data_IF_828290894094
#
_entry.id   IF_828290894094
#
_cell.length_a   1.000
_cell.length_b   1.000
_cell.length_c   1.000
_cell.angle_alpha   90.00
_cell.angle_beta   90.00
_cell.angle_gamma   90.00
#
_symmetry.space_group_name_H-M   'P 1'
#
loop_
_entity.id
_entity.type
_entity.pdbx_description
1 polymer ?
#
# COMPACT_ATOMS: atom_id res chain seq x y z
N UNK A 1 -7.94 5.27 15.87
CA UNK A 1 -8.09 5.18 14.07
C UNK A 1 -9.10 6.40 13.78
N UNK A 2 -8.63 6.70 12.38
CA UNK A 2 -9.24 7.73 11.54
C UNK A 2 -9.13 6.67 10.42
N UNK A 3 -10.76 6.66 9.40
CA UNK A 3 -10.79 6.51 7.99
C UNK A 3 -10.48 7.65 7.18
N UNK A 4 -10.03 7.41 5.72
CA UNK A 4 -9.85 8.24 5.12
C UNK A 4 -9.97 7.80 3.56
N UNK A 5 -10.49 8.23 2.34
CA UNK A 5 -9.79 8.05 0.99
C UNK A 5 -9.04 8.89 0.45
N UNK A 6 -8.07 8.33 0.08
CA UNK A 6 -7.23 8.78 -0.48
C UNK A 6 -6.68 7.95 -1.59
N UNK A 7 -6.44 9.39 -2.87
CA UNK A 7 -6.05 9.00 -4.08
C UNK A 7 -4.91 7.57 -4.70
N UNK A 8 -4.53 7.08 -5.37
CA UNK A 8 -3.35 6.35 -5.75
C UNK A 8 -1.94 6.44 -5.91
N UNK A 9 -1.45 7.82 -5.80
CA UNK A 9 -0.61 8.55 -5.95
C UNK A 9 -0.52 9.33 -4.60
N UNK A 10 -0.90 8.56 -3.56
CA UNK A 10 -0.99 9.34 -2.19
C UNK A 10 -0.26 8.57 -1.28
N UNK A 11 0.06 7.04 -1.82
CA UNK A 11 -0.15 6.19 -0.91
C UNK A 11 1.31 5.24 -1.44
N UNK A 12 1.93 5.13 -0.98
CA UNK A 12 3.74 4.41 -1.75
C UNK A 12 3.39 3.04 -0.93
N UNK A 13 2.93 2.15 -2.27
CA UNK A 13 2.92 0.27 -1.85
C UNK A 13 3.98 0.08 -1.52
N UNK A 14 3.76 -1.50 -1.09
CA UNK A 14 4.76 -2.75 -0.83
C UNK A 14 5.63 -2.83 -2.24
N UNK A 15 6.34 -3.59 -1.69
CA UNK A 15 7.31 -3.97 -2.79
C UNK A 15 7.13 -4.85 -3.66
N UNK A 16 5.95 -5.41 -3.35
CA UNK A 16 5.19 -7.21 -4.21
C UNK A 16 4.94 -6.34 -5.71
N UNK A 17 5.78 -6.90 -6.57
CA UNK A 17 5.49 -6.80 -7.79
C UNK A 17 5.61 -7.96 -8.93
N UNK A 18 4.72 -8.44 -10.15
CA UNK A 18 3.28 -7.98 -9.56
C UNK A 18 2.68 -8.38 -8.21
N UNK A 19 1.51 -8.14 -7.86
CA UNK A 19 0.79 -8.69 -6.79
C UNK A 19 0.69 -10.33 -7.08
N UNK A 20 0.68 -10.95 -5.82
CA UNK A 20 1.09 -12.68 -6.15
C UNK A 20 0.01 -13.58 -6.41
N UNK A 21 -0.98 -12.64 -6.24
CA UNK A 21 -2.40 -13.69 -6.65
C UNK A 21 -3.12 -12.97 -7.47
N UNK A 22 -3.11 -13.03 -8.73
CA UNK A 22 -4.25 -12.66 -9.45
C UNK A 22 -5.45 -13.25 -9.32
N UNK A 23 -6.04 -14.01 -8.85
CA UNK A 23 -7.71 -14.64 -8.12
C UNK A 23 -7.82 -13.66 -7.08
N UNK A 24 -7.23 -13.08 -5.94
CA UNK A 24 -7.82 -12.17 -4.99
C UNK A 24 -8.05 -10.75 -6.27
N UNK A 25 -6.66 -10.48 -7.14
CA UNK A 25 -6.30 -9.03 -7.78
C UNK A 25 -8.21 -9.04 -8.61
N UNK A 26 -8.29 -10.01 -9.41
CA UNK A 26 -9.49 -9.86 -10.11
C UNK A 26 -11.16 -10.31 -9.46
N UNK A 27 -11.13 -10.74 -7.87
CA UNK A 27 -12.26 -10.35 -7.00
C UNK A 27 -12.39 -9.28 -6.17
N UNK A 28 -11.61 -8.29 -6.22
CA UNK A 28 -11.22 -6.91 -5.93
C UNK A 28 -11.48 -6.14 -6.68
N UNK A 29 -11.40 -6.41 -7.97
CA UNK A 29 -11.04 -5.56 -9.54
C UNK A 29 -12.74 -5.42 -9.74
N UNK A 30 -13.70 -6.55 -10.02
CA UNK A 30 -15.13 -6.60 -9.71
C UNK A 30 -15.88 -5.98 -8.88
N UNK A 31 -15.81 -5.98 -7.26
CA UNK A 31 -15.71 -5.65 -6.23
C UNK A 31 -15.81 -3.44 -7.04
N UNK A 32 -14.74 -3.37 -6.93
CA UNK A 32 -14.52 -1.86 -7.28
C UNK A 32 -15.05 -1.18 -8.35
N UNK A 33 -15.14 -2.38 -9.26
CA UNK A 33 -15.93 -2.15 -11.13
C UNK A 33 -17.09 -1.99 -10.67
N UNK A 34 -18.06 -2.05 -9.85
CA UNK A 34 -19.52 -2.28 -9.68
C UNK A 34 -19.68 -1.50 -8.57
N UNK A 35 -18.41 -0.79 -8.44
CA UNK A 35 -19.08 0.06 -7.41
C UNK A 35 -18.69 0.46 -5.74
N UNK A 36 -19.17 -1.05 -5.61
CA UNK A 36 -19.16 -2.08 -4.07
C UNK A 36 -17.72 -1.71 -3.23
N UNK A 37 -16.93 -0.71 -3.85
CA UNK A 37 -16.31 -0.93 -2.92
C UNK A 37 -15.83 -0.65 -1.33
N UNK A 38 -16.65 0.02 -0.84
CA UNK A 38 -17.41 0.09 0.22
C UNK A 38 -17.60 -1.29 1.38
N UNK A 39 -17.57 -2.35 0.78
CA UNK A 39 -18.17 -3.48 1.16
C UNK A 39 -16.87 -4.30 2.01
N UNK A 40 -15.44 -3.82 1.21
CA UNK A 40 -14.85 -4.31 1.61
C UNK A 40 -13.80 -3.36 2.91
N UNK A 41 -13.06 -4.00 3.75
CA UNK A 41 -12.65 -3.25 4.90
C UNK A 41 -11.15 -1.98 4.31
N UNK A 42 -11.42 -1.40 5.14
CA UNK A 42 -9.87 -0.69 4.53
C UNK A 42 -8.41 -0.85 4.33
N UNK A 43 -7.65 -0.53 4.20
CA UNK A 43 -6.65 -0.63 3.97
C UNK A 43 -5.48 0.09 5.05
N UNK A 44 -4.75 -0.40 6.53
CA UNK A 44 -4.02 -0.07 6.92
C UNK A 44 -2.94 0.81 6.36
N UNK A 45 -2.42 2.16 6.95
CA UNK A 45 -1.34 3.16 6.24
C UNK A 45 -0.91 3.95 7.68
N UNK A 46 0.25 4.27 7.09
CA UNK A 46 1.05 5.27 8.05
C UNK A 46 1.16 6.63 7.49
N UNK A 47 0.77 7.52 7.83
CA UNK A 47 1.43 8.58 7.55
C UNK A 47 2.96 9.55 7.54
N UNK A 48 3.49 9.78 6.41
CA UNK A 48 5.14 9.81 6.53
C UNK A 48 5.58 10.98 7.64
N UNK A 49 4.41 11.68 8.35
CA UNK A 49 4.97 12.61 9.72
C UNK A 49 4.88 12.07 11.04
N UNK A 50 4.53 10.69 10.94
CA UNK A 50 4.20 9.87 11.52
C UNK A 50 5.41 9.36 11.98
N UNK A 51 6.37 8.95 11.19
CA UNK A 51 7.58 8.58 10.59
C UNK A 51 7.61 7.87 9.20
N UNK A 52 9.11 7.46 8.99
CA UNK A 52 9.88 6.86 7.53
C UNK A 52 11.05 5.81 8.08
N UNK A 53 10.60 4.82 7.02
CA UNK A 53 10.85 3.17 7.96
C UNK A 53 12.31 3.34 6.89
N UNK A 54 12.91 3.46 7.71
CA UNK A 54 14.77 4.22 7.57
C UNK A 54 15.25 2.61 8.21
N UNK A 55 16.34 2.44 7.25
CA UNK A 55 17.10 0.54 8.13
C UNK A 55 18.20 1.62 9.31
N UNK A 56 18.44 1.10 10.05
CA UNK A 56 19.75 1.31 10.88
C UNK A 56 20.93 0.11 10.35
N UNK A 57 22.22 1.38 10.51
CA UNK A 57 23.57 0.13 9.42
C UNK A 57 24.49 1.47 8.76
N UNK A 58 25.59 1.12 9.06
CA UNK A 58 26.38 2.10 8.34
C UNK A 58 26.84 1.30 7.28
N UNK A 59 26.55 0.41 6.17
CA UNK A 59 26.41 -0.78 4.94
C UNK A 59 26.56 0.14 3.91
N UNK A 60 27.12 -0.61 3.23
CA UNK A 60 26.63 0.26 1.54
C UNK A 60 25.19 -0.33 1.25
N UNK A 61 24.19 -0.84 1.54
CA UNK A 61 23.23 -1.48 1.01
C UNK A 61 22.12 -0.72 2.14
N UNK A 62 22.32 -0.45 3.41
CA UNK A 62 21.75 0.33 3.95
C UNK A 62 21.73 1.76 3.60
N UNK A 63 22.78 2.28 3.26
CA UNK A 63 23.00 3.56 3.22
C UNK A 63 22.38 3.52 1.27
N UNK A 64 22.64 2.61 0.55
CA UNK A 64 21.58 2.85 -1.14
C UNK A 64 20.19 3.06 -0.52
N UNK A 65 19.95 1.92 0.18
CA UNK A 65 18.16 1.66 0.57
C UNK A 65 17.78 3.66 1.13
N UNK A 66 18.22 3.74 2.24
CA UNK A 66 17.93 5.40 2.53
C UNK A 66 17.97 6.11 1.72
N UNK A 67 19.38 6.24 0.79
CA UNK A 67 19.37 7.46 0.05
C UNK A 67 18.41 7.54 -1.01
N UNK A 68 17.61 6.25 -1.31
CA UNK A 68 16.70 5.82 -2.55
C UNK A 68 15.58 6.57 -1.64
N UNK A 69 14.91 5.66 -0.58
CA UNK A 69 13.90 6.15 0.11
C UNK A 69 13.55 7.79 0.45
N UNK A 70 14.48 8.55 0.77
CA UNK A 70 15.01 10.09 1.02
C UNK A 70 14.38 10.45 -0.33
N UNK A 71 15.36 10.42 -1.62
CA UNK A 71 15.25 10.67 -3.04
C UNK A 71 14.06 10.66 -3.90
N UNK A 72 13.45 9.50 -3.30
CA UNK A 72 11.77 9.37 -3.78
C UNK A 72 10.73 10.47 -3.20
N UNK A 73 11.59 10.50 -1.94
CA UNK A 73 10.04 11.02 -1.15
C UNK A 73 10.13 12.20 -1.62
N UNK A 74 11.42 13.12 -1.84
CA UNK A 74 11.42 14.75 -2.00
C UNK A 74 11.35 14.95 -3.61
N UNK A 75 11.11 13.87 -4.30
CA UNK A 75 10.85 13.91 -5.99
C UNK A 75 9.33 13.93 -6.02
N UNK A 76 8.72 13.07 -4.65
CA UNK A 76 7.01 12.76 -5.06
C UNK A 76 6.31 13.35 -3.75
N UNK A 77 6.28 14.32 -3.51
CA UNK A 77 5.88 15.34 -2.32
C UNK A 77 4.49 15.27 -1.82
N UNK A 78 3.37 14.45 -3.24
CA UNK A 78 2.22 13.88 -2.96
C UNK A 78 1.87 12.56 -2.10
N UNK A 79 3.25 11.92 -2.17
CA UNK A 79 3.04 10.48 -1.86
C UNK A 79 3.28 10.55 0.09
N UNK A 80 2.72 10.39 0.81
CA UNK A 80 2.20 11.14 1.92
C UNK A 80 2.04 9.79 2.94
N UNK A 81 1.67 8.66 2.74
CA UNK A 81 1.19 7.35 3.58
C UNK A 81 2.20 6.12 3.08
N UNK A 82 2.41 5.46 3.77
CA UNK A 82 3.03 4.28 3.25
C UNK A 82 1.77 2.89 3.52
N UNK A 83 1.36 1.87 2.86
CA UNK A 83 1.21 1.28 3.01
C UNK A 83 1.39 0.25 3.88
N UNK A 84 0.55 -0.15 5.03
CA UNK A 84 1.14 -1.38 5.71
C UNK A 84 0.46 -2.73 4.96
N UNK A 85 -0.77 -2.79 4.54
CA UNK A 85 -0.98 -3.89 4.08
C UNK A 85 -2.27 -3.34 3.03
N UNK A 86 -2.56 -4.69 1.63
CA UNK A 86 -3.59 -4.33 1.04
C UNK A 86 -3.15 -4.31 -0.58
N UNK A 87 -2.12 -5.03 -0.80
CA UNK A 87 -1.32 -4.43 -2.15
C UNK A 87 -2.43 -4.57 -3.28
N UNK A 88 -2.75 -6.19 -3.37
CA UNK A 88 -4.21 -6.14 -4.23
C UNK A 88 -5.36 -5.71 -4.32
N UNK A 89 -6.15 -4.83 -2.95
CA UNK A 89 -7.00 -3.93 -2.90
C UNK A 89 -7.50 -3.05 -3.69
N UNK A 90 -5.46 -2.21 -2.94
CA UNK A 90 -5.18 -0.93 -3.57
C UNK A 90 -5.11 -0.82 -5.03
N UNK A 91 -4.26 -1.81 -5.99
CA UNK A 91 -3.95 -2.25 -7.10
C UNK A 91 -5.15 -2.36 -8.05
N UNK A 92 -6.04 -2.76 -7.44
CA UNK A 92 -7.91 -3.09 -8.12
C UNK A 92 -8.50 -2.01 -7.85
N UNK A 93 -8.38 -0.96 -7.01
CA UNK A 93 -8.98 0.20 -6.63
C UNK A 93 -9.06 1.16 -7.78
N UNK A 94 -7.02 1.22 -7.64
CA UNK A 94 -6.71 2.21 -8.74
C UNK A 94 -7.25 1.50 -10.23
N UNK A 95 -6.95 -0.09 -11.01
CA UNK A 95 -7.45 -0.31 -11.89
C UNK A 95 -8.89 0.20 -12.71
N UNK A 96 -9.65 0.28 -11.19
CA UNK A 96 -10.85 0.89 -11.39
C UNK A 96 -11.34 1.96 -11.10
N UNK A 97 -9.66 3.02 -11.21
CA UNK A 97 -10.77 4.29 -10.91
C UNK A 97 -11.09 5.21 -9.94
N UNK A 98 -11.10 4.30 -8.60
CA UNK A 98 -11.71 4.19 -7.30
C UNK A 98 -10.12 5.12 -5.89
N UNK A 99 -11.11 5.34 -5.73
CA UNK A 99 -10.41 6.02 -4.18
C UNK A 99 -10.61 4.78 -2.93
N UNK A 100 -8.77 5.09 -2.33
CA UNK A 100 -8.79 4.24 -1.69
C UNK A 100 -9.02 3.92 -0.21
N UNK A 101 -10.54 3.04 0.11
CA UNK A 101 -10.18 3.30 1.63
C UNK A 101 -9.30 2.87 2.47
N UNK A 102 -8.77 3.92 3.21
CA UNK A 102 -7.59 3.32 4.17
C UNK A 102 -8.18 3.88 5.67
N UNK A 103 -7.39 2.92 7.01
CA UNK A 103 -7.27 3.02 7.91
C UNK A 103 -5.84 3.90 8.41
N UNK A 104 -6.33 4.80 8.90
CA UNK A 104 -4.63 5.69 9.69
C UNK A 104 -4.34 5.26 10.71
N UNK A 105 -3.23 4.17 10.49
CA UNK A 105 -2.42 3.88 12.03
C UNK A 105 -2.08 5.64 12.61
N UNK A 106 -1.89 5.93 13.34
CA UNK A 106 -1.14 7.37 14.01
C UNK A 106 -0.16 7.05 15.37
N UNK A 107 -1.04 6.03 16.02
CA UNK A 107 -0.47 5.74 17.43
C UNK A 107 -0.31 4.52 17.74
N UNK A 108 0.44 3.81 18.35
CA UNK A 108 0.84 2.60 19.44
C UNK A 108 -0.87 2.24 19.26
N UNK A 109 -1.73 2.55 20.05
CA UNK A 109 -2.79 2.01 20.92
C UNK A 109 -3.83 1.43 19.41
N UNK A 110 -3.51 2.52 18.02
CA UNK A 110 -4.51 2.02 16.60
C UNK A 110 -4.13 0.56 16.62
N UNK A 111 -2.84 -0.04 16.47
CA UNK A 111 -2.37 -1.46 16.37
C UNK A 111 -3.15 -2.54 17.42
N UNK A 112 -3.83 -1.93 18.57
CA UNK A 112 -4.32 -2.91 19.38
C UNK A 112 -6.25 -3.16 18.66
N UNK A 113 -6.68 -1.69 18.58
CA UNK A 113 -7.55 -1.65 17.74
C UNK A 113 -8.07 -2.41 16.26
N UNK A 114 -6.86 -2.41 15.63
CA UNK A 114 -6.50 -2.93 14.04
C UNK A 114 -6.70 -4.45 14.09
N UNK A 115 -6.53 -5.00 15.56
CA UNK A 115 -6.37 -6.62 16.03
C UNK A 115 -7.47 -6.80 16.56
N UNK A 116 -8.63 -6.26 17.30
CA UNK A 116 -9.95 -6.07 17.40
C UNK A 116 -10.77 -6.26 16.32
N UNK A 117 -10.31 -5.28 15.16
CA UNK A 117 -11.35 -5.30 13.52
C UNK A 117 -10.52 -6.50 12.99
N UNK A 118 -9.69 -6.76 13.05
CA UNK A 118 -9.20 -8.37 12.29
C UNK A 118 -9.79 -9.48 13.00
N UNK A 119 -9.98 -9.40 14.38
CA UNK A 119 -10.90 -10.60 15.13
C UNK A 119 -12.62 -10.60 14.80
N UNK A 120 -13.03 -9.28 14.73
CA UNK A 120 -14.24 -9.22 13.75
C UNK A 120 -14.34 -9.39 12.32
N UNK A 121 -13.74 -9.73 11.57
CA UNK A 121 -13.59 -9.56 10.40
C UNK A 121 -14.02 -8.34 9.69
N UNK A 122 -13.74 -7.12 10.27
CA UNK A 122 -13.84 -5.69 9.67
C UNK A 122 -12.77 -4.87 9.27
N UNK A 123 -11.48 -6.09 9.20
CA UNK A 123 -10.49 -5.41 8.76
C UNK A 123 -9.79 -6.94 8.37
N UNK A 124 -9.46 -7.11 6.42
CA UNK A 124 -9.01 -8.23 6.25
C UNK A 124 -7.55 -8.47 6.82
N UNK A 125 -7.25 -9.60 7.19
CA UNK A 125 -5.75 -10.44 7.87
C UNK A 125 -4.51 -9.93 7.52
N UNK A 126 -4.21 -8.19 8.32
CA UNK A 126 -2.55 -7.60 8.29
C UNK A 126 -1.76 -8.61 8.72
N UNK A 127 -1.05 -9.22 7.70
CA UNK A 127 -0.43 -10.53 8.11
C UNK A 127 0.90 -10.08 9.31
N UNK A 128 1.24 -9.20 9.78
CA UNK A 128 1.92 -8.54 10.13
C UNK A 128 1.33 -7.52 11.15
N UNK A 129 1.01 -7.17 12.32
CA UNK A 129 0.44 -6.54 13.13
C UNK A 129 1.22 -6.37 14.23
N UNK A 130 2.16 -5.57 14.15
CA UNK A 130 3.13 -4.71 15.10
C UNK A 130 2.52 -4.03 16.40
N UNK A 131 3.24 -4.12 17.40
CA UNK A 131 2.96 -3.61 18.52
C UNK A 131 2.93 -1.95 19.00
N UNK A 132 4.03 -1.54 17.71
CA UNK A 132 4.32 0.09 17.71
C UNK A 132 4.41 0.64 16.54
N UNK A 133 4.18 1.81 16.35
CA UNK A 133 4.56 2.61 15.11
C UNK A 133 6.11 2.07 14.66
N UNK A 134 7.17 2.10 15.68
CA UNK A 134 8.49 2.05 15.52
C UNK A 134 8.60 0.87 14.87
N UNK A 135 7.86 -0.47 15.63
CA UNK A 135 8.30 -1.54 14.60
C UNK A 135 7.46 -1.91 13.69
N UNK A 136 6.30 -1.37 13.34
CA UNK A 136 5.61 -1.48 11.88
C UNK A 136 6.92 -0.55 10.93
N UNK A 137 7.34 0.81 11.41
CA UNK A 137 8.06 1.09 10.31
C UNK A 137 9.80 0.10 10.61
N UNK A 138 10.43 -0.21 11.26
CA UNK A 138 11.11 -1.10 11.03
C UNK A 138 10.72 -2.23 10.17
N UNK A 139 9.68 -2.99 10.46
CA UNK A 139 9.13 -4.08 9.50
C UNK A 139 9.06 -3.53 8.09
N UNK A 140 8.47 -2.65 7.87
CA UNK A 140 8.04 -1.90 6.19
C UNK A 140 9.36 -2.31 5.92
N UNK A 141 10.45 -1.10 6.82
CA UNK A 141 12.31 -0.90 6.29
C UNK A 141 12.58 -2.25 5.58
N UNK A 142 12.46 -3.13 6.31
CA UNK A 142 12.80 -4.81 6.21
C UNK A 142 12.05 -5.06 4.62
N UNK A 143 10.92 -5.00 4.70
CA UNK A 143 9.99 -5.39 2.91
C UNK A 143 10.56 -4.36 2.56
N UNK A 144 10.93 -3.40 2.30
CA UNK A 144 11.84 -2.47 0.88
C UNK A 144 12.74 -2.77 1.23
N UNK A 145 14.01 -3.36 2.06
CA UNK A 145 14.89 -3.69 1.92
C UNK A 145 15.36 -4.34 0.58
N UNK A 146 16.95 -4.18 0.15
CA UNK A 146 16.63 -4.39 -1.85
C UNK A 146 16.08 -4.14 -2.76
N UNK A 147 14.75 -3.47 -2.53
CA UNK A 147 14.23 -2.75 -3.49
C UNK A 147 14.95 -1.81 -4.54
N UNK A 148 14.85 -1.77 -5.48
CA UNK A 148 15.60 -0.99 -6.84
C UNK A 148 14.89 0.60 -6.67
N UNK A 149 13.58 0.38 -6.88
CA UNK A 149 12.55 1.48 -6.55
C UNK A 149 11.46 1.50 -5.94
N UNK A 150 11.27 2.98 -5.06
CA UNK A 150 9.88 3.15 -4.69
C UNK A 150 8.44 3.76 -5.54
N UNK A 151 7.67 3.05 -5.50
CA UNK A 151 6.62 3.05 -5.97
C UNK A 151 5.60 3.90 -5.18
N UNK A 152 4.91 4.54 -6.08
CA UNK A 152 3.36 4.94 -5.71
C UNK A 152 2.45 3.91 -6.20
N UNK A 153 0.72 3.41 -5.43
CA UNK A 153 -0.09 2.31 -5.72
C UNK A 153 -0.62 2.73 -7.36
N UNK A 154 -0.46 4.16 -7.68
CA UNK A 154 -0.56 4.52 -9.02
C UNK A 154 0.52 4.20 -9.80
N UNK A 155 1.84 4.00 -9.64
CA UNK A 155 2.90 3.50 -10.20
C UNK A 155 3.15 2.30 -10.37
N UNK A 156 2.47 1.79 -9.68
CA UNK A 156 2.76 0.29 -9.50
C UNK A 156 1.85 -0.36 -10.46
N UNK A 157 0.49 0.04 -10.38
CA UNK A 157 -0.49 -0.19 -11.44
C UNK A 157 0.08 0.32 -12.91
N UNK A 158 0.40 1.37 -13.17
CA UNK A 158 1.12 1.62 -14.37
C UNK A 158 2.28 0.74 -14.99
N UNK A 159 2.82 0.49 -14.38
CA UNK A 159 3.90 -0.32 -14.42
C UNK A 159 2.97 -2.05 -14.95
N UNK A 160 2.28 -2.53 -13.86
CA UNK A 160 1.66 -3.71 -14.39
C UNK A 160 0.95 -3.85 -15.78
N UNK A 161 0.27 -2.78 -16.00
CA UNK A 161 -0.53 -2.41 -17.35
C UNK A 161 0.85 -2.45 -18.65
N UNK A 162 1.32 -1.32 -18.49
CA UNK A 162 2.83 -0.97 -19.30
C UNK A 162 3.43 -2.94 -19.34
N UNK A 163 3.40 -3.77 -18.84
CA UNK A 163 3.94 -5.08 -18.70
C UNK A 163 2.85 -5.74 -19.41
N UNK A 164 1.69 -5.93 -18.88
CA UNK A 164 1.17 -6.59 -19.29
C UNK A 164 1.03 -7.49 -17.96
N UNK A 165 0.77 -7.81 -16.90
CA UNK A 165 0.99 -8.39 -15.97
C UNK A 165 -0.31 -8.11 -15.12
N UNK A 166 -1.37 -7.74 -15.70
CA UNK A 166 -2.54 -8.23 -15.59
C UNK A 166 -3.81 -8.42 -16.20
N UNK A 167 -5.15 -9.46 -16.25
CA UNK A 167 -5.94 -9.50 -17.35
C UNK A 167 -6.03 -8.39 -18.55
N UNK A 168 -5.94 -8.80 -19.55
CA UNK A 168 -6.61 -7.87 -20.31
C UNK A 168 -7.19 -6.98 -20.60
N UNK A 169 -8.70 -7.19 -19.87
CA UNK A 169 -9.88 -6.85 -19.41
C UNK A 169 -9.61 -5.44 -18.22
N UNK A 170 -9.06 -5.54 -17.14
CA UNK A 170 -8.38 -4.57 -16.87
C UNK A 170 -7.71 -3.89 -17.16
N UNK A 171 -7.05 -4.11 -18.21
CA UNK A 171 -6.48 -3.30 -18.87
C UNK A 171 -7.02 -2.20 -19.94
N UNK A 172 -8.00 -2.84 -20.12
CA UNK A 172 -9.20 -2.46 -21.18
C UNK A 172 -9.77 -1.15 -20.36
N UNK A 173 -10.57 -1.88 -18.81
CA UNK A 173 -11.13 -0.75 -18.15
C UNK A 173 -9.82 0.00 -17.15
N UNK A 174 -9.02 0.07 -17.43
CA UNK A 174 -8.45 1.12 -17.09
C UNK A 174 -7.98 2.34 -17.91
N UNK A 175 -7.72 2.19 -19.11
CA UNK A 175 -7.67 2.75 -20.72
C UNK A 175 -9.13 3.44 -20.86
N UNK A 176 -10.14 2.73 -20.73
CA UNK A 176 -11.25 3.57 -21.69
C UNK A 176 -12.18 5.13 -20.50
N UNK A 177 -11.27 5.62 -19.30
CA UNK A 177 -11.15 6.67 -18.92
C UNK A 177 -9.79 7.61 -18.85
#
# INVERSE_FOLDING_TARGET
>A
MKKKLLRPNQIITLRDYPVYNEQILKIYFRVFQRNQGRILPPCPVIHKSIGIPKLKGKDSKTKRYNRLLTKYLEENPHAEYFLLDGGHKTAAATLSHKLIPVLLIERNQDFNEAKQLISNGELFGWYIIEKTVKAALKELAKHHFGTEEFLTVKDKVKKMIKNKDVPRYMISAFKRR
#
